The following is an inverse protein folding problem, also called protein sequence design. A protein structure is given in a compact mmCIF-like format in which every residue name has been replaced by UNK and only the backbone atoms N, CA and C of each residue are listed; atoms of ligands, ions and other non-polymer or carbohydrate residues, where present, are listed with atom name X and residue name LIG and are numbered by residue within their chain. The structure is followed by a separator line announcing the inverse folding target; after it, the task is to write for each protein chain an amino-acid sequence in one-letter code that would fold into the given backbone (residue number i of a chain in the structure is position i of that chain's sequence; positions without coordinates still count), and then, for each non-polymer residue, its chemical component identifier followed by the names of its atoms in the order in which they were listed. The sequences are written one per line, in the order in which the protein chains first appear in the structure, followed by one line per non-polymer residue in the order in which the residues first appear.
data_IF_463666304895
#
_entry.id   IF_463666304895
#
_cell.length_a   1.000
_cell.length_b   1.000
_cell.length_c   1.000
_cell.angle_alpha   90.00
_cell.angle_beta   90.00
_cell.angle_gamma   90.00
#
_symmetry.space_group_name_H-M   'P 1'
#
loop_
_entity.id
_entity.type
_entity.pdbx_description
1 polymer ?
#
# COMPACT_ATOMS: atom_id res chain seq x y z
N UNK A 1 23.23 42.73 -66.71
CA UNK A 1 24.15 41.50 -66.70
C UNK A 1 24.62 41.26 -65.21
N UNK A 2 24.38 39.77 -64.72
CA UNK A 2 24.39 39.49 -63.55
C UNK A 2 23.95 40.09 -61.75
N UNK A 3 22.83 39.12 -61.28
CA UNK A 3 22.91 38.91 -60.15
C UNK A 3 21.62 38.45 -59.43
N UNK A 4 21.48 36.76 -60.11
CA UNK A 4 21.67 35.67 -58.67
C UNK A 4 20.25 35.60 -57.93
N UNK A 5 19.61 35.04 -58.20
CA UNK A 5 18.28 34.22 -57.35
C UNK A 5 18.74 33.61 -56.31
N UNK A 6 18.94 33.21 -55.26
CA UNK A 6 19.45 32.11 -54.75
C UNK A 6 18.30 30.80 -54.32
N UNK A 7 17.87 30.09 -54.95
CA UNK A 7 17.15 28.93 -54.64
C UNK A 7 17.46 28.32 -53.26
N UNK A 8 16.51 28.43 -52.52
CA UNK A 8 16.81 27.41 -50.66
C UNK A 8 16.21 26.07 -51.13
N UNK A 9 17.44 25.47 -51.51
CA UNK A 9 16.87 23.49 -51.20
C UNK A 9 16.60 23.34 -50.07
N UNK A 10 15.11 22.93 -49.73
CA UNK A 10 15.07 21.93 -48.57
C UNK A 10 15.74 20.82 -48.62
N UNK A 11 16.94 20.73 -47.85
CA UNK A 11 17.56 19.52 -47.30
C UNK A 11 16.78 18.59 -46.50
N UNK A 12 15.64 17.97 -47.03
CA UNK A 12 15.41 16.94 -45.53
C UNK A 12 16.53 15.86 -45.46
N UNK A 13 17.22 16.00 -44.38
CA UNK A 13 17.56 15.11 -43.84
C UNK A 13 16.81 14.13 -42.79
N UNK A 14 17.33 12.82 -43.13
CA UNK A 14 16.33 11.64 -42.84
C UNK A 14 17.27 11.35 -41.81
N UNK A 15 16.77 11.97 -40.32
CA UNK A 15 17.22 11.81 -39.03
C UNK A 15 16.64 10.26 -39.05
N UNK A 16 17.24 9.49 -38.95
CA UNK A 16 17.33 7.71 -38.49
C UNK A 16 16.77 7.89 -37.16
N UNK A 17 15.49 7.57 -36.61
CA UNK A 17 14.87 7.43 -35.69
C UNK A 17 14.91 5.65 -35.19
N UNK A 18 16.18 5.77 -34.15
CA UNK A 18 16.12 4.25 -33.79
C UNK A 18 15.61 4.17 -32.39
N UNK A 19 13.98 3.72 -32.90
CA UNK A 19 13.20 3.47 -32.03
C UNK A 19 13.15 2.73 -31.83
N UNK A 20 13.62 2.22 -30.07
CA UNK A 20 13.87 1.24 -29.50
C UNK A 20 13.06 0.04 -29.74
N UNK A 21 13.93 -1.19 -29.80
CA UNK A 21 13.73 -1.92 -29.83
C UNK A 21 13.70 -2.95 -28.54
N UNK A 22 12.80 -2.23 -27.94
CA UNK A 22 12.24 -3.02 -26.34
C UNK A 22 10.80 -2.83 -26.36
N UNK A 23 10.07 -3.70 -27.17
CA UNK A 23 8.87 -3.86 -27.25
C UNK A 23 8.12 -4.86 -25.64
N UNK A 24 8.02 -4.12 -24.83
CA UNK A 24 7.52 -4.80 -23.84
C UNK A 24 5.65 -4.79 -24.52
N UNK A 25 5.65 -6.16 -24.53
CA UNK A 25 4.27 -6.51 -24.66
C UNK A 25 3.76 -5.49 -24.02
N UNK A 26 2.26 -4.86 -24.04
CA UNK A 26 1.13 -4.19 -22.81
C UNK A 26 0.71 -5.15 -21.95
N UNK A 27 1.58 -5.32 -20.69
CA UNK A 27 0.81 -5.77 -19.52
C UNK A 27 -0.49 -5.62 -19.32
N UNK A 28 -1.45 -6.08 -20.11
CA UNK A 28 -2.79 -6.72 -19.60
C UNK A 28 -2.33 -6.82 -17.79
N UNK A 29 -2.31 -6.40 -17.45
CA UNK A 29 -2.18 -6.15 -16.02
C UNK A 29 -4.10 -6.89 -15.51
N UNK A 30 -4.12 -8.08 -16.08
CA UNK A 30 -5.53 -8.57 -15.06
C UNK A 30 -5.37 -8.49 -14.01
N UNK A 31 -5.00 -8.12 -13.30
CA UNK A 31 -5.04 -7.68 -11.68
C UNK A 31 -6.99 -7.41 -11.30
N UNK A 32 -7.57 -8.64 -10.55
CA UNK A 32 -8.87 -8.48 -10.75
C UNK A 32 -9.10 -6.73 -9.73
N UNK A 33 -9.21 -6.04 -10.08
CA UNK A 33 -9.53 -4.72 -9.43
C UNK A 33 -10.70 -5.03 -8.62
N UNK A 34 -10.13 -5.72 -7.08
CA UNK A 34 -11.04 -5.63 -6.42
C UNK A 34 -12.01 -4.35 -5.82
N UNK A 35 -13.11 -4.07 -6.84
CA UNK A 35 -13.76 -2.98 -5.93
C UNK A 35 -15.04 -3.42 -5.18
N UNK A 36 -14.31 -3.72 -4.24
CA UNK A 36 -15.32 -3.60 -2.91
C UNK A 36 -15.89 -2.65 -3.05
N UNK A 37 -16.98 -2.45 -3.14
CA UNK A 37 -17.81 -0.94 -2.85
C UNK A 37 -17.77 -0.99 -1.18
N UNK A 38 -16.82 -0.35 -0.78
CA UNK A 38 -17.33 -0.37 0.52
C UNK A 38 -18.01 0.83 0.84
N UNK A 39 -19.12 0.53 1.76
CA UNK A 39 -19.81 1.44 2.13
C UNK A 39 -18.78 2.45 2.96
N UNK A 40 -19.76 4.05 3.05
CA UNK A 40 -17.90 4.98 3.54
C UNK A 40 -18.38 4.68 4.66
N UNK A 41 -17.44 4.71 5.33
CA UNK A 41 -17.23 3.77 7.03
C UNK A 41 -16.92 5.25 7.52
N UNK A 42 -17.82 5.69 8.30
CA UNK A 42 -17.39 7.24 8.23
C UNK A 42 -16.83 6.75 9.94
N UNK A 43 -15.36 6.77 9.67
CA UNK A 43 -14.54 7.49 11.11
C UNK A 43 -13.30 8.48 10.46
N UNK A 44 -12.90 9.04 11.30
CA UNK A 44 -12.28 10.57 11.25
C UNK A 44 -10.94 10.11 11.74
N UNK A 45 -10.05 9.46 11.55
CA UNK A 45 -8.77 9.00 11.96
C UNK A 45 -7.99 10.12 12.44
N UNK A 46 -8.13 11.56 11.46
CA UNK A 46 -7.16 12.98 11.79
C UNK A 46 -7.74 13.96 13.00
N UNK A 47 -9.50 13.44 13.25
CA UNK A 47 -10.15 14.06 14.98
C UNK A 47 -10.80 13.32 15.52
N UNK A 48 -10.21 12.30 15.67
CA UNK A 48 -10.99 10.84 16.36
C UNK A 48 -9.43 10.58 16.88
N UNK A 49 -9.18 11.37 18.11
CA UNK A 49 -8.17 10.57 18.76
C UNK A 49 -8.08 10.20 20.38
N UNK A 50 -9.15 9.75 20.53
CA UNK A 50 -9.75 8.71 21.51
C UNK A 50 -9.07 7.67 21.67
N UNK A 51 -8.22 6.84 20.40
CA UNK A 51 -8.03 5.64 20.47
C UNK A 51 -6.14 5.87 20.80
N UNK A 52 -5.97 6.83 21.06
CA UNK A 52 -4.58 7.68 21.52
C UNK A 52 -4.35 8.13 23.17
N UNK A 53 -5.68 9.16 23.37
CA UNK A 53 -6.02 9.44 24.40
C UNK A 53 -6.24 8.71 25.80
N UNK A 54 -6.96 7.69 25.36
CA UNK A 54 -7.75 6.62 26.16
C UNK A 54 -7.02 5.70 26.24
N UNK A 55 -6.48 5.26 27.22
CA UNK A 55 -5.43 4.39 28.12
C UNK A 55 -6.44 3.05 27.80
N UNK A 56 -6.11 2.13 27.26
CA UNK A 56 -6.41 0.54 27.49
C UNK A 56 -8.02 0.97 26.07
N UNK A 57 -8.78 1.95 25.73
CA UNK A 57 -9.09 1.42 24.35
C UNK A 57 -9.05 0.62 23.46
N UNK A 58 -8.09 0.80 23.14
CA UNK A 58 -7.27 0.22 21.81
C UNK A 58 -7.39 -1.62 22.21
N UNK A 59 -7.10 -2.02 23.56
CA UNK A 59 -6.93 -3.38 24.05
C UNK A 59 -8.69 -3.66 24.21
N UNK A 60 -9.50 -2.68 24.35
CA UNK A 60 -11.10 -3.23 24.93
C UNK A 60 -11.66 -3.48 23.23
N UNK A 61 -11.42 -2.58 22.22
CA UNK A 61 -11.66 -2.90 21.10
C UNK A 61 -11.51 -3.54 20.08
N UNK A 62 -9.91 -4.69 20.64
CA UNK A 62 -9.37 -5.88 19.59
C UNK A 62 -9.75 -6.61 20.53
N UNK A 63 -10.15 -6.70 21.78
CA UNK A 63 -10.80 -8.02 22.59
C UNK A 63 -12.52 -8.38 21.94
N UNK A 64 -12.86 -7.36 21.26
CA UNK A 64 -14.39 -7.16 20.53
C UNK A 64 -14.10 -7.81 19.39
N UNK A 65 -13.54 -7.05 18.83
CA UNK A 65 -13.10 -7.67 17.34
C UNK A 65 -12.60 -9.42 17.31
N UNK A 66 -11.92 -9.47 18.18
CA UNK A 66 -11.75 -10.96 18.47
C UNK A 66 -12.71 -11.81 19.08
N UNK A 67 -13.79 -11.66 19.96
CA UNK A 67 -14.73 -12.70 20.20
C UNK A 67 -15.49 -12.59 18.91
N UNK A 68 -15.90 -11.36 18.25
CA UNK A 68 -16.79 -11.58 16.57
C UNK A 68 -15.77 -12.46 15.69
N UNK A 69 -14.78 -12.20 15.51
CA UNK A 69 -14.15 -13.10 14.64
C UNK A 69 -14.42 -14.61 15.26
N UNK A 70 -14.34 -14.93 16.36
CA UNK A 70 -14.74 -16.52 16.63
C UNK A 70 -15.82 -16.73 16.45
N UNK A 71 -16.93 -16.02 16.40
CA UNK A 71 -18.45 -15.85 16.02
C UNK A 71 -18.75 -16.17 14.35
N UNK A 72 -17.47 -15.32 14.18
CA UNK A 72 -17.60 -15.40 12.05
C UNK A 72 -17.13 -16.79 11.71
N UNK A 73 -17.25 -17.13 10.51
CA UNK A 73 -17.30 -18.22 10.16
C UNK A 73 -15.87 -17.90 9.37
N UNK A 74 -14.64 -18.75 9.06
CA UNK A 74 -13.64 -18.49 8.52
C UNK A 74 -13.50 -18.52 7.05
N UNK A 75 -13.42 -16.97 6.05
CA UNK A 75 -13.45 -17.31 4.77
C UNK A 75 -12.65 -18.00 4.31
N UNK A 76 -13.29 -18.76 3.47
CA UNK A 76 -12.87 -19.97 2.30
C UNK A 76 -11.54 -19.47 1.86
N UNK A 77 -10.85 -20.38 1.37
CA UNK A 77 -9.42 -20.04 0.33
C UNK A 77 -9.79 -19.93 -1.04
N UNK A 78 -11.02 -20.28 -1.28
CA UNK A 78 -11.68 -18.89 -2.98
C UNK A 78 -11.37 -18.16 -3.18
N UNK A 79 -11.13 -16.92 -2.24
CA UNK A 79 -10.87 -15.55 -2.41
C UNK A 79 -9.15 -15.17 -2.24
N UNK A 80 -8.70 -16.11 -2.22
CA UNK A 80 -7.34 -16.01 -2.31
C UNK A 80 -6.58 -16.71 -3.86
N UNK A 81 -6.01 -15.80 -4.35
CA UNK A 81 -5.37 -16.61 -5.76
C UNK A 81 -4.78 -17.79 -5.60
N UNK A 82 -5.29 -18.79 -6.57
CA UNK A 82 -4.36 -19.87 -6.30
C UNK A 82 -2.59 -20.12 -6.27
N UNK A 83 -2.06 -20.31 -5.39
CA UNK A 83 -0.72 -20.37 -4.93
C UNK A 83 0.23 -20.85 -5.98
N UNK A 84 1.16 -19.51 -6.41
CA UNK A 84 1.78 -19.53 -7.85
C UNK A 84 2.96 -20.91 -7.56
N UNK A 85 2.64 -21.31 -8.68
CA UNK A 85 3.78 -22.38 -8.74
C UNK A 85 4.81 -22.38 -9.77
N UNK A 86 6.11 -21.86 -9.15
CA UNK A 86 7.19 -21.69 -10.06
C UNK A 86 7.35 -22.87 -11.12
N UNK A 87 8.10 -23.09 -12.59
CA UNK A 87 8.84 -23.64 -13.30
C UNK A 87 7.29 -24.48 -13.36
N UNK A 88 6.03 -24.68 -13.84
CA UNK A 88 4.46 -24.83 -14.79
C UNK A 88 5.31 -25.76 -15.93
N UNK A 89 6.00 -24.80 -16.67
CA UNK A 89 5.94 -25.34 -17.96
C UNK A 89 7.66 -25.88 -18.08
N UNK A 90 8.25 -26.17 -17.08
CA UNK A 90 9.90 -26.99 -17.31
C UNK A 90 9.65 -28.03 -15.84
N UNK A 91 9.34 -28.98 -16.35
CA UNK A 91 9.47 -30.34 -15.21
C UNK A 91 11.07 -30.95 -14.51
N UNK A 92 11.86 -30.58 -15.34
CA UNK A 92 13.48 -30.48 -14.47
C UNK A 92 13.85 -29.48 -13.73
N UNK A 93 13.09 -28.01 -13.81
CA UNK A 93 13.12 -27.15 -12.95
C UNK A 93 12.17 -27.39 -11.73
N UNK A 94 11.09 -27.86 -11.97
CA UNK A 94 10.35 -27.72 -10.94
C UNK A 94 11.26 -29.35 -10.04
N UNK A 95 11.35 -30.30 -10.66
CA UNK A 95 11.72 -31.11 -10.06
C UNK A 95 13.11 -30.86 -8.98
N UNK A 96 14.34 -30.03 -9.66
CA UNK A 96 15.51 -29.17 -8.87
C UNK A 96 14.49 -28.41 -7.69
N UNK A 97 13.57 -27.58 -8.09
CA UNK A 97 13.44 -26.54 -7.37
C UNK A 97 12.50 -27.49 -5.79
N UNK A 98 11.91 -28.35 -6.26
CA UNK A 98 11.36 -29.26 -4.92
C UNK A 98 12.53 -30.35 -4.05
N UNK A 99 13.61 -30.64 -4.79
CA UNK A 99 14.58 -31.30 -4.24
C UNK A 99 15.45 -30.21 -3.47
N UNK A 100 15.63 -28.84 -4.12
CA UNK A 100 16.44 -27.99 -2.86
C UNK A 100 15.37 -27.42 -2.17
N UNK A 101 14.52 -27.32 -2.00
CA UNK A 101 12.84 -27.23 -0.91
C UNK A 101 13.07 -28.10 0.02
N UNK A 102 13.43 -29.58 -0.54
CA UNK A 102 13.74 -30.23 0.46
C UNK A 102 14.69 -30.42 1.21
N UNK A 103 16.03 -29.74 1.06
CA UNK A 103 16.69 -29.36 1.87
C UNK A 103 17.95 -30.41 0.79
N UNK A 104 17.83 -31.14 0.23
CA UNK A 104 18.74 -32.14 -0.31
C UNK A 104 19.91 -31.58 -1.45
N UNK A 105 21.23 -32.04 -0.76
CA UNK A 105 22.50 -31.41 -1.94
C UNK A 105 22.86 -31.84 -3.02
N UNK A 106 22.92 -31.06 -3.84
CA UNK A 106 23.03 -30.82 -5.43
C UNK A 106 23.57 -32.09 -5.65
N UNK A 107 23.02 -33.10 -6.89
CA UNK A 107 23.52 -34.08 -7.04
C UNK A 107 24.52 -34.49 -7.82
N UNK A 108 24.25 -33.09 -8.29
CA UNK A 108 25.53 -33.56 -9.29
C UNK A 108 26.79 -32.06 -8.63
N UNK A 109 28.36 -31.94 -8.12
CA UNK A 109 29.12 -31.15 -7.96
C UNK A 109 29.64 -30.80 -9.41
N UNK A 110 29.59 -29.79 -9.78
CA UNK A 110 30.47 -29.47 -10.93
C UNK A 110 31.54 -29.82 -11.32
N UNK A 111 32.11 -30.32 -12.39
CA UNK A 111 32.84 -31.13 -12.23
C UNK A 111 34.35 -30.00 -13.00
N UNK A 112 35.10 -29.57 -11.69
CA UNK A 112 36.53 -28.76 -12.18
C UNK A 112 37.41 -29.52 -12.85
N UNK A 113 37.27 -30.57 -13.00
CA UNK A 113 38.75 -31.35 -13.56
C UNK A 113 38.71 -30.87 -14.83
N UNK A 114 38.01 -29.96 -15.75
CA UNK A 114 38.09 -29.52 -17.11
C UNK A 114 38.72 -28.04 -16.83
N UNK A 115 38.97 -27.27 -15.97
CA UNK A 115 39.73 -26.42 -15.74
C UNK A 115 41.13 -26.61 -15.05
N UNK A 116 41.25 -27.74 -14.85
CA UNK A 116 43.15 -28.45 -14.54
C UNK A 116 43.20 -29.11 -15.55
N UNK A 117 45.35 -29.03 -15.66
CA UNK A 117 45.83 -30.02 -16.38
C UNK A 117 45.97 -31.11 -15.39
N UNK A 118 45.11 -32.27 -14.77
CA UNK A 118 45.98 -33.40 -13.89
C UNK A 118 46.34 -34.00 -14.69
N UNK A 119 47.79 -34.20 -14.57
CA UNK A 119 48.10 -35.64 -15.05
C UNK A 119 47.64 -36.95 -15.07
N UNK A 120 47.92 -37.86 -15.94
CA UNK A 120 47.14 -39.48 -15.80
C UNK A 120 47.73 -39.63 -14.10
N UNK A 121 46.77 -40.62 -13.76
CA UNK A 121 46.40 -40.95 -12.28
C UNK A 121 47.66 -42.29 -12.54
N UNK A 122 48.18 -42.98 -13.32
CA UNK A 122 48.80 -43.82 -12.90
C UNK A 122 50.21 -43.04 -13.45
N UNK A 123 50.41 -41.71 -14.01
CA UNK A 123 51.74 -41.24 -14.30
C UNK A 123 52.28 -42.30 -15.65
N UNK A 124 53.75 -42.34 -15.37
CA UNK A 124 54.14 -43.19 -16.74
C UNK A 124 53.20 -44.56 -16.77
N UNK A 125 52.67 -44.83 -16.17
CA UNK A 125 52.21 -46.51 -16.09
C UNK A 125 50.48 -46.48 -16.80
N UNK A 126 50.24 -45.25 -17.08
CA UNK A 126 48.83 -45.12 -17.44
C UNK A 126 48.71 -45.35 -19.24
N UNK A 127 46.92 -45.92 -18.79
CA UNK A 127 46.59 -46.50 -20.19
C UNK A 127 46.74 -45.25 -21.36
N UNK A 128 46.15 -45.86 -22.91
CA UNK A 128 46.94 -45.02 -23.94
C UNK A 128 45.42 -44.03 -23.83
N UNK A 129 44.53 -44.54 -23.33
CA UNK A 129 43.24 -43.91 -23.35
C UNK A 129 43.27 -42.54 -22.26
N UNK A 130 43.76 -43.14 -21.34
CA UNK A 130 44.19 -41.64 -19.85
C UNK A 130 44.85 -41.32 -20.45
N UNK A 131 46.01 -41.10 -20.96
CA UNK A 131 46.91 -40.10 -22.06
C UNK A 131 46.11 -39.76 -23.09
N UNK A 132 45.04 -40.05 -24.23
CA UNK A 132 44.48 -39.49 -24.76
C UNK A 132 43.67 -38.51 -24.50
N UNK A 133 43.06 -38.79 -23.14
CA UNK A 133 41.78 -37.48 -22.47
C UNK A 133 42.85 -36.86 -21.63
N UNK A 134 43.60 -36.85 -21.36
CA UNK A 134 44.51 -35.73 -20.86
C UNK A 134 45.07 -34.65 -21.86
N UNK A 135 45.80 -35.04 -23.04
CA UNK A 135 45.72 -34.68 -24.60
C UNK A 135 44.45 -33.64 -24.56
N UNK A 136 43.25 -33.86 -24.78
CA UNK A 136 42.42 -33.71 -25.36
C UNK A 136 41.91 -32.55 -24.36
N UNK A 137 41.89 -32.61 -23.61
CA UNK A 137 41.73 -31.84 -22.15
C UNK A 137 42.65 -30.57 -22.36
N UNK A 138 43.90 -30.76 -22.84
CA UNK A 138 45.01 -30.00 -22.98
C UNK A 138 44.77 -29.34 -24.09
N UNK A 139 44.51 -29.16 -25.25
CA UNK A 139 44.25 -28.79 -26.81
C UNK A 139 42.54 -28.45 -26.09
N UNK A 140 41.73 -28.59 -26.09
CA UNK A 140 40.68 -27.72 -25.22
C UNK A 140 40.84 -26.86 -24.54
N UNK A 141 41.69 -26.67 -23.20
CA UNK A 141 42.39 -25.55 -22.98
C UNK A 141 42.96 -24.79 -23.55
N UNK A 142 44.05 -25.03 -24.40
CA UNK A 142 44.53 -24.41 -25.34
C UNK A 142 43.16 -22.83 -25.78
N UNK A 143 42.65 -23.88 -26.34
CA UNK A 143 41.83 -23.19 -27.09
C UNK A 143 40.65 -22.19 -26.11
N UNK A 144 40.45 -22.88 -24.97
CA UNK A 144 39.58 -21.75 -24.24
C UNK A 144 40.73 -20.81 -23.63
N UNK A 145 42.12 -20.87 -23.60
CA UNK A 145 42.60 -19.45 -23.27
C UNK A 145 43.17 -18.75 -24.52
N UNK A 146 43.53 -19.25 -25.99
CA UNK A 146 43.56 -18.42 -26.68
C UNK A 146 41.93 -17.37 -27.40
N UNK A 147 41.08 -18.20 -26.70
CA UNK A 147 39.44 -17.26 -26.59
C UNK A 147 39.81 -16.50 -25.28
N UNK A 148 39.92 -16.29 -24.09
CA UNK A 148 40.25 -15.67 -23.18
C UNK A 148 41.47 -14.80 -23.49
N UNK A 149 42.12 -14.96 -24.08
CA UNK A 149 43.24 -13.55 -24.29
C UNK A 149 42.41 -12.59 -25.37
N UNK A 150 42.25 -13.19 -26.54
CA UNK A 150 41.32 -12.54 -27.45
C UNK A 150 39.85 -11.31 -26.71
N UNK A 151 39.36 -12.31 -26.15
CA UNK A 151 38.35 -11.07 -25.06
C UNK A 151 39.02 -10.29 -23.89
N UNK A 152 40.11 -10.49 -23.25
CA UNK A 152 41.16 -9.86 -22.55
C UNK A 152 41.32 -8.93 -23.23
N UNK A 153 41.65 -9.03 -24.42
CA UNK A 153 42.12 -7.80 -24.97
C UNK A 153 40.90 -6.73 -26.23
N UNK A 154 39.79 -7.30 -26.18
CA UNK A 154 39.04 -6.68 -26.40
C UNK A 154 38.33 -5.47 -24.70
N UNK A 155 38.52 -5.99 -24.02
CA UNK A 155 37.86 -6.17 -22.75
C UNK A 155 39.02 -4.84 -22.06
N UNK A 156 40.11 -5.21 -22.64
CA UNK A 156 41.21 -3.67 -22.45
C UNK A 156 41.17 -2.43 -23.20
N UNK A 157 40.52 -3.23 -24.43
CA UNK A 157 40.56 -2.01 -25.70
C UNK A 157 39.29 -0.87 -24.74
N UNK A 158 37.77 -1.75 -24.93
CA UNK A 158 36.39 -0.92 -24.90
C UNK A 158 35.97 -0.78 -23.10
N UNK A 159 36.47 -1.71 -22.59
CA UNK A 159 35.79 -2.07 -20.73
C UNK A 159 35.92 -0.60 -20.40
N UNK A 160 36.77 0.01 -19.90
CA UNK A 160 36.81 1.49 -19.29
C UNK A 160 35.45 2.20 -19.98
N UNK A 161 35.60 2.22 -21.39
CA UNK A 161 34.57 3.33 -22.11
C UNK A 161 33.34 2.57 -21.85
N UNK A 162 33.16 1.31 -21.40
CA UNK A 162 31.71 0.70 -21.91
C UNK A 162 31.43 0.87 -20.34
N UNK A 163 31.98 0.69 -19.19
CA UNK A 163 31.97 0.72 -17.79
C UNK A 163 31.46 2.38 -17.45
N UNK A 164 31.81 3.94 -17.58
CA UNK A 164 31.39 4.93 -17.53
C UNK A 164 30.02 4.52 -18.15
N UNK A 165 30.12 4.44 -19.22
CA UNK A 165 28.83 4.33 -20.16
C UNK A 165 27.57 3.41 -19.45
N UNK A 166 27.91 2.21 -18.79
CA UNK A 166 26.79 1.78 -17.90
C UNK A 166 26.61 2.36 -16.66
N UNK A 167 27.69 2.80 -16.15
CA UNK A 167 27.37 3.87 -14.72
C UNK A 167 26.38 5.21 -14.89
N UNK A 168 26.78 5.93 -15.95
CA UNK A 168 26.16 6.81 -16.48
C UNK A 168 24.41 6.47 -16.99
N UNK A 169 24.44 5.35 -17.73
CA UNK A 169 22.92 5.26 -17.35
C UNK A 169 22.13 4.56 -16.58
N UNK A 170 23.05 3.96 -15.64
CA UNK A 170 22.42 3.28 -13.60
C UNK A 170 22.37 4.64 -13.29
N UNK A 171 23.06 5.29 -13.44
CA UNK A 171 22.79 6.76 -12.44
C UNK A 171 21.48 7.31 -13.32
N UNK A 172 21.24 7.92 -14.29
CA UNK A 172 19.96 8.29 -14.89
C UNK A 172 18.99 7.67 -14.75
N UNK A 173 18.84 6.00 -14.37
CA UNK A 173 18.21 5.26 -13.93
C UNK A 173 17.82 5.47 -12.44
N UNK A 174 18.49 5.58 -12.06
CA UNK A 174 18.08 5.73 -10.36
C UNK A 174 17.84 7.39 -10.23
N UNK A 175 18.49 8.63 -10.90
CA UNK A 175 17.24 9.50 -10.60
C UNK A 175 16.03 9.66 -11.70
N UNK A 176 15.38 8.43 -12.57
CA UNK A 176 14.01 8.50 -12.92
C UNK A 176 13.61 7.98 -11.88
N UNK A 177 14.02 6.99 -10.84
CA UNK A 177 13.07 6.30 -10.01
C UNK A 177 12.95 7.07 -8.77
N UNK A 178 14.05 8.01 -8.41
CA UNK A 178 14.06 9.06 -7.25
C UNK A 178 13.13 10.21 -7.40
N UNK A 179 12.57 10.62 -8.76
CA UNK A 179 11.64 11.63 -9.39
C UNK A 179 10.32 10.58 -9.40
N UNK A 180 10.50 9.79 -9.50
CA UNK A 180 9.24 9.14 -9.72
C UNK A 180 8.82 8.75 -8.03
N UNK A 181 9.67 8.54 -7.48
CA UNK A 181 9.27 8.10 -6.11
C UNK A 181 8.71 9.57 -5.06
N UNK A 182 9.70 10.47 -5.45
CA UNK A 182 9.22 11.93 -5.00
C UNK A 182 7.68 12.49 -5.82
N UNK A 183 7.65 12.57 -6.78
CA UNK A 183 6.34 12.54 -7.47
C UNK A 183 4.59 11.81 -6.56
N UNK A 184 5.27 10.35 -6.35
CA UNK A 184 3.97 9.46 -5.95
C UNK A 184 4.06 9.94 -4.13
N UNK A 185 4.89 10.29 -3.90
CA UNK A 185 4.99 10.89 -2.26
C UNK A 185 4.25 12.44 -2.87
N UNK A 186 4.42 13.20 -3.29
CA UNK A 186 3.92 14.50 -3.62
C UNK A 186 2.43 14.11 -3.48
N UNK A 187 2.28 13.48 -4.10
CA UNK A 187 0.71 13.01 -4.79
C UNK A 187 -0.10 12.22 -3.52
N UNK A 188 0.63 11.39 -2.66
CA UNK A 188 0.25 10.80 -1.41
C UNK A 188 -0.28 11.82 -0.90
N UNK A 189 0.58 12.51 -0.45
CA UNK A 189 0.85 13.73 1.03
C UNK A 189 -0.62 15.26 0.39
N UNK A 190 -0.89 15.35 -1.00
CA UNK A 190 -1.69 16.36 -1.30
C UNK A 190 -2.61 15.53 -1.01
N UNK A 191 -3.40 14.43 -1.38
CA UNK A 191 -4.30 13.41 -0.82
C UNK A 191 -4.58 13.29 0.66
N UNK A 192 -3.68 13.39 1.42
CA UNK A 192 -3.65 13.20 2.85
C UNK A 192 -3.90 14.62 3.01
N UNK A 193 -3.10 15.46 2.85
CA UNK A 193 -3.98 17.30 3.31
C UNK A 193 -5.57 17.07 3.34
N UNK A 194 -5.67 16.79 1.94
CA UNK A 194 -7.56 17.24 1.03
C UNK A 194 -7.97 16.52 2.34
N UNK A 195 -7.56 15.20 2.69
CA UNK A 195 -8.26 14.36 3.66
C UNK A 195 -8.51 14.98 5.04
N UNK A 196 -7.07 15.52 5.63
CA UNK A 196 -7.29 15.76 6.99
C UNK A 196 -8.12 17.40 6.74
N UNK A 197 -7.97 17.87 5.84
CA UNK A 197 -9.13 19.41 5.59
C UNK A 197 -10.45 18.72 5.73
N UNK A 198 -11.04 17.76 5.40
CA UNK A 198 -12.26 17.24 5.20
C UNK A 198 -12.81 16.46 6.36
N UNK A 199 -11.83 16.09 7.03
CA UNK A 199 -12.13 15.36 8.69
C UNK A 199 -12.21 16.29 9.55
N UNK A 200 -11.33 17.35 9.60
CA UNK A 200 -11.40 18.16 10.53
C UNK A 200 -12.70 19.34 10.51
N UNK A 201 -13.10 19.51 9.07
CA UNK A 201 -14.36 20.32 8.99
C UNK A 201 -15.69 19.49 9.16
N UNK A 202 -15.33 18.30 9.03
CA UNK A 202 -16.75 17.80 9.25
C UNK A 202 -16.45 17.20 11.08
N UNK A 203 -15.38 16.95 11.25
CA UNK A 203 -15.30 16.81 12.88
C UNK A 203 -15.71 18.46 14.04
N UNK A 204 -15.67 19.59 13.08
CA UNK A 204 -15.85 20.80 14.11
C UNK A 204 -17.93 20.41 13.73
N UNK A 205 -18.07 20.36 12.37
CA UNK A 205 -19.41 20.99 12.32
C UNK A 205 -20.35 19.59 13.36
N UNK A 206 -19.74 18.20 14.08
CA UNK A 206 -20.08 17.73 14.63
C UNK A 206 -19.80 18.08 16.23
N UNK A 207 -18.87 18.52 16.31
CA UNK A 207 -18.89 19.42 17.72
C UNK A 207 -19.93 20.28 18.06
N UNK A 208 -20.07 21.29 16.49
CA UNK A 208 -21.39 22.21 16.79
C UNK A 208 -22.64 21.63 16.93
N UNK A 209 -22.93 20.75 16.54
CA UNK A 209 -24.11 20.18 16.31
C UNK A 209 -24.21 19.14 17.83
N UNK A 210 -23.42 18.67 18.17
CA UNK A 210 -23.00 18.01 19.73
C UNK A 210 -23.44 19.00 20.90
N UNK A 211 -22.89 20.24 20.81
CA UNK A 211 -22.81 21.52 21.94
C UNK A 211 -24.61 21.90 21.49
N UNK A 212 -25.12 22.08 20.45
CA UNK A 212 -26.51 22.35 20.36
C UNK A 212 -27.71 21.49 21.15
N UNK A 213 -27.05 20.03 20.57
CA UNK A 213 -27.94 19.17 21.03
C UNK A 213 -27.82 19.02 22.63
N UNK A 214 -26.76 19.46 23.21
CA UNK A 214 -26.67 18.97 24.39
C UNK A 214 -27.40 20.33 25.01
N UNK A 215 -27.44 21.67 24.62
CA UNK A 215 -27.90 23.26 24.81
C UNK A 215 -29.38 22.84 24.64
N UNK A 216 -30.31 21.81 23.60
CA UNK A 216 -31.40 21.41 23.80
C UNK A 216 -32.21 21.12 24.76
N UNK A 217 -31.07 19.81 24.85
CA UNK A 217 -31.42 18.65 25.99
C UNK A 217 -31.95 19.57 27.28
N UNK A 218 -30.00 20.50 27.81
CA UNK A 218 -30.34 21.38 28.86
C UNK A 218 -31.91 22.10 29.02
N UNK A 219 -32.04 22.42 27.96
CA UNK A 219 -33.30 24.20 28.07
C UNK A 219 -34.34 23.24 27.48
N UNK A 220 -34.34 21.93 27.33
CA UNK A 220 -35.98 21.44 27.65
C UNK A 220 -35.94 20.97 29.05
N UNK A 221 -35.16 20.34 29.62
CA UNK A 221 -35.20 20.05 30.96
C UNK A 221 -35.30 21.07 31.96
N UNK A 222 -35.07 22.17 31.60
CA UNK A 222 -34.40 23.29 32.12
C UNK A 222 -36.48 23.96 31.88
N UNK A 223 -37.27 23.52 30.95
CA UNK A 223 -38.17 23.94 30.45
C UNK A 223 -39.45 23.27 31.32
N UNK A 224 -39.15 21.65 31.26
CA UNK A 224 -40.07 21.18 32.34
C UNK A 224 -39.91 21.31 33.86
N UNK A 225 -38.69 21.76 34.37
CA UNK A 225 -38.73 21.83 35.50
C UNK A 225 -39.34 23.06 36.09
N UNK A 226 -39.75 24.58 35.11
CA UNK A 226 -40.13 25.48 35.09
C UNK A 226 -41.67 25.67 34.67
N UNK A 227 -42.52 24.42 34.02
CA UNK A 227 -43.68 24.37 34.23
C UNK A 227 -43.98 23.54 35.67
N UNK A 228 -43.18 22.29 36.06
CA UNK A 228 -43.55 22.36 36.85
C UNK A 228 -43.68 22.94 38.60
N UNK A 229 -42.81 23.73 38.33
CA UNK A 229 -42.75 24.97 39.34
C UNK A 229 -44.45 25.87 39.24
N UNK A 230 -44.33 26.07 37.88
CA UNK A 230 -45.26 26.93 37.93
C UNK A 230 -46.70 26.49 37.96
N UNK A 231 -47.01 24.65 37.49
CA UNK A 231 -47.73 24.38 37.86
C UNK A 231 -48.40 24.19 39.54
N UNK A 232 -47.14 23.83 40.06
CA UNK A 232 -47.26 24.17 41.61
C UNK A 232 -47.81 24.95 42.53
N UNK A 233 -47.41 26.43 41.51
CA UNK A 233 -47.31 27.85 42.49
C UNK A 233 -49.11 27.95 41.51
N UNK A 234 -49.54 27.87 40.80
CA UNK A 234 -50.71 27.71 40.06
C UNK A 234 -51.87 26.84 41.31
N UNK A 235 -51.50 25.84 41.38
CA UNK A 235 -52.47 24.82 42.78
C UNK A 235 -52.65 25.71 43.98
N UNK A 236 -51.43 26.53 44.23
CA UNK A 236 -51.21 27.19 45.32
C UNK A 236 -52.40 27.93 45.49
N UNK A 237 -52.35 29.01 44.60
CA UNK A 237 -53.10 29.90 44.16
C UNK A 237 -54.42 29.54 44.01
N UNK A 238 -54.98 28.59 43.90
CA UNK A 238 -55.95 28.24 43.21
C UNK A 238 -56.43 27.55 44.83
N UNK A 239 -55.82 26.76 45.76
CA UNK A 239 -56.29 26.42 47.01
C UNK A 239 -56.33 27.83 47.82
N UNK A 240 -55.82 28.86 47.95
CA UNK A 240 -55.88 30.18 48.13
C UNK A 240 -56.89 30.86 47.72
N UNK A 241 -57.30 30.85 46.24
CA UNK A 241 -58.87 31.52 45.94
C UNK A 241 -59.61 30.80 46.79
N UNK A 242 -59.98 29.30 46.20
CA UNK A 242 -61.19 28.63 47.43
C UNK A 242 -61.29 29.34 48.78
N UNK A 243 -60.35 29.04 49.37
CA UNK A 243 -60.07 29.55 50.68
C UNK A 243 -60.69 31.07 50.83
N UNK A 244 -60.53 31.66 49.96
CA UNK A 244 -60.42 33.26 49.86
C UNK A 244 -62.21 33.50 49.57
N UNK A 245 -62.62 32.06 48.80
CA UNK A 245 -64.07 32.36 48.28
C UNK A 245 -64.98 31.77 49.29
N UNK A 246 -64.14 30.70 50.06
CA UNK A 246 -65.58 30.24 51.20
C UNK A 246 -65.46 30.96 52.46
N UNK A 247 -64.23 32.09 52.36
CA UNK A 247 -64.55 33.00 53.77
C UNK A 247 -65.62 34.26 53.30
N UNK A 248 -65.45 34.54 51.62
CA UNK A 248 -66.53 35.61 51.01
C UNK A 248 -67.90 35.12 51.26
N UNK A 249 -68.62 33.68 50.77
CA UNK A 249 -69.77 32.87 50.91
C UNK A 249 -70.14 32.85 52.54
N UNK A 250 -69.62 32.35 53.23
CA UNK A 250 -69.44 32.36 54.41
C UNK A 250 -69.90 33.81 55.33
N UNK A 251 -69.02 34.78 54.85
CA UNK A 251 -69.23 35.78 55.59
C UNK A 251 -71.11 37.02 54.93
N UNK A 252 -71.09 36.54 53.08
CA UNK A 252 -72.85 36.43 52.69
C UNK A 252 -73.70 35.90 52.97
N UNK A 253 -73.16 34.52 54.04
CA UNK A 253 -74.29 33.83 54.71
C UNK A 253 -74.68 34.31 56.01
N UNK A 254 -73.43 35.13 56.93
CA UNK A 254 -73.59 35.44 57.81
C UNK A 254 -74.53 36.98 57.70
N UNK A 255 -74.27 37.43 56.46
CA UNK A 255 -75.05 39.05 56.81
C UNK A 255 -76.89 38.81 56.46
N UNK A 256 -76.95 37.63 55.33
CA UNK A 256 -78.58 37.11 54.93
C UNK A 256 -78.87 36.10 56.71
N UNK A 257 -78.40 35.75 57.34
CA UNK A 257 -79.14 35.44 58.78
C UNK A 257 -79.25 37.07 59.35
N UNK A 258 -78.56 38.09 59.41
CA UNK A 258 -78.69 39.61 60.36
C UNK A 258 -79.64 40.06 59.25
N UNK A 259 -80.23 39.86 58.32
CA UNK A 259 -81.63 40.23 57.62
C UNK A 259 -82.88 39.38 58.28
#
# INVERSE_FOLDING_TARGET
MASAEATASSSTSSALALTHANGHPPSSSSHPSYSAALNPIDALPYYDRELETQQGLRARVDNEIAQEQKSMQALGQDRLPPPYEPFQSNPHLKAEFDRIAGGQAASQRLDTTRYTLPPPAAGLEASEDEWNQALDNAASQLGHMQIRLKNVELLRKYGSNLWRLHNFQQESMAQQYADAVEAMRGLTNEINRTRQSEQTDAGRKLTSLERRWTELISSGLQLEVANLTAEHEVEALQLQKEALQRQIDDMDRAEAQAA
#
